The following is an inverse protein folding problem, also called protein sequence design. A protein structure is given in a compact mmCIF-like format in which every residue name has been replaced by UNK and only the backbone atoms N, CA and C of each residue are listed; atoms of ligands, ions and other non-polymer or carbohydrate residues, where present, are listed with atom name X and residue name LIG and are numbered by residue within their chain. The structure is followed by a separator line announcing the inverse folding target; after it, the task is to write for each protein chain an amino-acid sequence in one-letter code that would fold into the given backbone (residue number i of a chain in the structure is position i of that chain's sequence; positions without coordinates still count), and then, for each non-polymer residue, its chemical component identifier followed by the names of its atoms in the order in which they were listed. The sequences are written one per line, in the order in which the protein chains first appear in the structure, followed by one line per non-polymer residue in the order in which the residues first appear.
data_IF_763907805244
#
_entry.id   IF_763907805244
#
_cell.length_a   1.000
_cell.length_b   1.000
_cell.length_c   1.000
_cell.angle_alpha   90.00
_cell.angle_beta   90.00
_cell.angle_gamma   90.00
#
_symmetry.space_group_name_H-M   'P 1'
#
loop_
_entity.id
_entity.type
_entity.pdbx_description
1 polymer ?
#
# COMPACT_ATOMS: atom_id res chain seq x y z
N UNK A 1 -1.76 -4.99 13.05
CA UNK A 1 -1.68 -4.20 12.63
C UNK A 1 -2.83 -4.38 11.69
N UNK A 2 -3.77 -3.46 11.34
CA UNK A 2 -4.70 -3.40 10.14
C UNK A 2 -3.84 -3.68 8.42
N UNK A 3 -4.49 -4.55 7.82
CA UNK A 3 -3.45 -4.87 6.86
C UNK A 3 -4.26 -5.09 5.57
N UNK A 4 -4.37 -4.40 4.15
CA UNK A 4 -5.41 -4.50 3.06
C UNK A 4 -4.31 -4.47 1.73
N UNK A 5 -4.40 -5.81 1.18
CA UNK A 5 -3.59 -5.87 -0.53
C UNK A 5 -5.29 -6.26 -0.84
N UNK A 6 -5.70 -5.26 -2.21
CA UNK A 6 -6.56 -5.20 -3.06
C UNK A 6 -6.66 -4.73 -4.46
N UNK A 7 -6.90 -6.04 -5.59
CA UNK A 7 -6.66 -5.73 -6.58
C UNK A 7 -7.93 -5.16 -6.94
N UNK A 8 -8.08 -3.60 -7.93
CA UNK A 8 -9.23 -3.33 -8.62
C UNK A 8 -9.18 -2.79 -9.99
N UNK A 9 -10.20 -3.70 -10.60
CA UNK A 9 -9.61 -3.99 -12.14
C UNK A 9 -10.04 -2.43 -12.28
N UNK A 10 -10.22 -1.98 -13.45
CA UNK A 10 -10.36 -0.73 -14.44
C UNK A 10 -10.18 0.61 -13.38
N UNK A 11 -9.93 0.28 -12.36
CA UNK A 11 -10.11 1.70 -11.89
C UNK A 11 -8.54 2.41 -12.32
N UNK A 12 -9.09 4.41 -11.96
CA UNK A 12 -8.13 5.02 -12.32
C UNK A 12 -7.20 5.17 -10.93
N UNK A 13 -5.67 5.85 -11.02
CA UNK A 13 -5.14 6.37 -9.51
C UNK A 13 -5.92 7.17 -8.99
N UNK A 14 -7.18 8.27 -9.13
CA UNK A 14 -7.56 8.88 -8.09
C UNK A 14 -8.55 7.77 -7.78
N UNK A 15 -9.02 7.37 -8.17
CA UNK A 15 -10.39 5.97 -7.41
C UNK A 15 -9.13 4.99 -6.27
N UNK A 16 -8.14 5.07 -6.49
CA UNK A 16 -7.00 3.76 -5.63
C UNK A 16 -6.66 4.92 -4.24
N UNK A 17 -6.76 6.51 -4.96
CA UNK A 17 -6.28 7.09 -3.57
C UNK A 17 -7.49 7.51 -3.04
N UNK A 18 -8.26 7.58 -3.45
CA UNK A 18 -9.84 7.99 -3.00
C UNK A 18 -10.42 6.57 -1.76
N UNK A 19 -9.60 5.35 -2.23
CA UNK A 19 -9.59 3.87 -1.52
C UNK A 19 -8.84 4.29 -0.33
N UNK A 20 -7.47 4.64 -0.46
CA UNK A 20 -6.02 4.50 0.43
C UNK A 20 -6.84 5.61 1.63
N UNK A 21 -7.86 6.76 1.29
CA UNK A 21 -8.02 7.81 2.06
C UNK A 21 -9.03 7.13 3.26
N UNK A 22 -10.17 6.32 2.01
CA UNK A 22 -11.13 5.97 3.24
C UNK A 22 -10.55 4.65 3.79
N UNK A 23 -9.52 3.84 3.72
CA UNK A 23 -9.44 3.41 4.64
C UNK A 23 -8.35 4.15 5.74
N UNK A 24 -7.69 5.00 5.54
CA UNK A 24 -7.22 5.83 7.22
C UNK A 24 -8.50 6.07 7.32
N UNK A 25 -9.45 6.36 7.27
CA UNK A 25 -10.66 7.10 7.80
C UNK A 25 -11.29 5.88 8.61
N UNK A 26 -11.38 4.89 8.08
CA UNK A 26 -11.85 3.58 8.82
C UNK A 26 -10.71 3.04 9.93
N UNK A 27 -9.67 3.01 9.89
CA UNK A 27 -8.75 2.83 10.13
C UNK A 27 -7.52 3.60 10.82
N UNK A 28 -8.06 4.45 11.50
CA UNK A 28 -7.32 5.65 11.69
C UNK A 28 -5.64 5.37 12.39
N UNK A 29 -5.66 4.29 12.84
CA UNK A 29 -4.06 3.97 13.52
C UNK A 29 -3.90 2.75 12.96
N UNK A 30 -2.58 2.27 13.14
CA UNK A 30 -2.42 0.69 12.67
C UNK A 30 -2.62 0.41 11.37
N UNK A 31 -2.77 1.06 10.56
CA UNK A 31 -2.99 0.69 9.04
C UNK A 31 -2.10 0.64 8.00
N UNK A 32 -2.09 0.12 7.11
CA UNK A 32 -1.10 -0.16 5.79
C UNK A 32 -2.42 -1.14 5.19
N UNK A 33 -1.96 -0.15 3.96
CA UNK A 33 -3.23 -0.98 2.83
C UNK A 33 -2.29 0.05 1.39
N UNK A 34 -2.07 -1.28 0.66
CA UNK A 34 -2.19 -1.42 -1.28
C UNK A 34 -2.84 -1.72 -2.20
N UNK A 35 -3.29 -0.80 -2.62
CA UNK A 35 -4.55 -0.91 -4.20
C UNK A 35 -3.71 -1.10 -5.23
N UNK A 36 -4.18 -1.99 -6.54
CA UNK A 36 -3.66 -1.76 -7.60
C UNK A 36 -4.51 -2.17 -8.56
N UNK A 37 -4.32 -1.65 -9.47
CA UNK A 37 -5.26 -1.81 -11.11
C UNK A 37 -4.52 -1.13 -12.29
N UNK A 38 -4.38 -2.34 -13.01
CA UNK A 38 -3.74 -2.69 -13.99
C UNK A 38 -1.78 -3.20 -13.31
N UNK A 39 -0.71 -1.86 -13.97
CA UNK A 39 0.43 -1.36 -13.68
C UNK A 39 0.11 -0.52 -12.47
N UNK A 40 -0.71 0.15 -11.88
CA UNK A 40 -0.62 1.45 -11.19
C UNK A 40 -0.76 1.16 -9.60
N UNK A 41 -0.33 1.22 -9.09
CA UNK A 41 -0.14 0.98 -7.48
C UNK A 41 -0.43 2.29 -6.50
N UNK A 42 -1.39 2.12 -5.84
CA UNK A 42 -1.83 3.15 -4.52
C UNK A 42 -0.92 2.24 -3.42
N UNK A 43 -0.09 2.76 -2.59
CA UNK A 43 0.20 2.51 -0.82
C UNK A 43 -0.39 3.60 -0.06
N UNK A 44 -0.16 3.26 1.17
CA UNK A 44 -0.75 4.15 2.16
C UNK A 44 -0.46 3.08 3.78
N UNK A 45 0.05 4.01 4.82
CA UNK A 45 -0.01 3.89 5.91
C UNK A 45 -0.06 5.21 6.52
N UNK A 46 -0.49 4.80 7.98
CA UNK A 46 -1.06 5.51 9.06
C UNK A 46 0.00 5.91 9.54
N UNK A 47 -0.10 7.70 10.01
CA UNK A 47 0.56 8.39 10.59
C UNK A 47 1.50 7.61 11.87
N UNK A 48 0.61 6.68 12.46
CA UNK A 48 1.36 6.09 13.85
C UNK A 48 2.57 5.37 13.07
N UNK A 49 1.79 4.72 12.56
CA UNK A 49 2.56 3.37 11.97
C UNK A 49 3.70 4.12 10.95
N UNK A 50 3.79 5.08 10.42
CA UNK A 50 5.35 6.06 9.52
C UNK A 50 6.28 6.73 10.92
N UNK A 51 5.55 7.04 11.88
CA UNK A 51 6.31 7.29 12.88
C UNK A 51 7.27 5.78 13.72
N UNK A 52 6.29 4.59 13.83
CA UNK A 52 7.24 3.33 13.82
C UNK A 52 8.04 3.20 12.69
N UNK A 53 8.82 3.69 11.59
CA UNK A 53 9.32 3.82 10.41
C UNK A 53 8.58 2.90 9.35
N UNK A 54 7.67 2.56 9.15
CA UNK A 54 6.70 2.00 8.02
C UNK A 54 6.65 2.99 7.07
N UNK A 55 6.87 2.53 6.34
CA UNK A 55 6.50 3.77 4.69
C UNK A 55 6.18 3.27 4.07
N UNK A 56 4.76 3.78 3.17
CA UNK A 56 4.06 2.99 1.67
C UNK A 56 4.63 2.75 0.81
N UNK A 57 6.06 4.09 0.89
CA UNK A 57 6.69 2.95 -0.30
C UNK A 57 7.32 1.41 -0.08
N UNK A 58 7.59 1.95 0.81
CA UNK A 58 8.24 0.23 1.11
C UNK A 58 7.60 -0.94 1.29
N UNK A 59 6.19 -0.45 1.04
CA UNK A 59 5.03 -1.51 0.81
C UNK A 59 4.89 -2.08 -0.88
N UNK A 60 5.00 -0.92 -1.62
CA UNK A 60 5.42 -0.84 -3.16
C UNK A 60 6.34 -1.96 -3.32
N UNK A 61 7.52 -1.50 -2.85
CA UNK A 61 9.19 -2.33 -3.12
C UNK A 61 9.13 -3.35 -2.74
N UNK A 62 8.20 -3.50 -1.25
CA UNK A 62 8.47 -5.19 -1.00
C UNK A 62 7.54 -6.27 -1.40
N UNK A 63 6.44 -5.73 -2.80
CA UNK A 63 6.23 -6.59 -3.44
C UNK A 63 6.57 -6.68 -4.79
N UNK A 64 7.60 -6.10 -4.78
CA UNK A 64 8.51 -5.99 -6.38
C UNK A 64 8.00 -5.01 -6.99
N UNK A 65 6.99 -4.04 -6.77
CA UNK A 65 6.73 -2.89 -7.67
C UNK A 65 7.71 -2.04 -7.13
N UNK A 66 7.49 -0.89 -7.72
CA UNK A 66 8.84 0.31 -7.96
C UNK A 66 7.56 1.65 -7.59
N UNK A 67 8.33 2.63 -7.04
CA UNK A 67 7.48 3.56 -6.63
C UNK A 67 7.56 4.71 -5.54
N UNK A 68 6.99 5.54 -4.91
CA UNK A 68 7.66 6.97 -4.18
C UNK A 68 6.56 7.46 -4.35
N UNK A 69 6.98 8.59 -3.03
CA UNK A 69 5.90 9.75 -2.26
C UNK A 69 5.85 10.25 -1.34
N UNK A 70 5.17 10.06 -0.78
CA UNK A 70 5.41 10.73 1.01
C UNK A 70 5.40 9.22 1.55
N UNK A 71 6.21 9.77 3.14
CA UNK A 71 6.02 8.30 4.09
C UNK A 71 4.49 7.84 4.41
N UNK A 72 3.87 8.67 4.08
CA UNK A 72 1.73 8.15 4.40
C UNK A 72 1.16 7.55 2.98
N UNK A 73 1.76 8.06 2.58
CA UNK A 73 0.98 7.59 0.70
C UNK A 73 2.25 8.04 -0.28
N UNK A 74 2.35 6.62 -0.89
CA UNK A 74 3.18 6.15 -1.93
C UNK A 74 2.36 5.86 -3.23
N UNK A 75 2.80 6.40 -4.64
CA UNK A 75 2.00 5.89 -5.86
C UNK A 75 3.42 5.20 -6.33
N UNK A 76 2.76 3.69 -7.00
CA UNK A 76 4.09 3.20 -8.16
C UNK A 76 2.86 2.41 -9.40
N UNK A 77 4.28 1.58 -9.63
CA UNK A 77 4.12 0.88 -10.74
C UNK A 77 4.17 -0.43 -10.00
N UNK A 78 3.06 -1.84 -10.13
CA UNK A 78 3.79 -3.00 -10.11
C UNK A 78 3.62 -3.49 -11.84
N UNK A 79 4.52 -4.75 -12.33
CA UNK A 79 4.36 -5.19 -13.24
C UNK A 79 4.62 -6.95 -12.80
N UNK A 80 3.79 -7.54 -13.67
CA UNK A 80 3.28 -9.32 -13.40
C UNK A 80 2.38 -9.44 -12.73
N UNK A 81 2.22 -10.90 -11.35
CA UNK A 81 0.79 -10.99 -11.47
C UNK A 81 0.83 -10.68 -10.35
N UNK A 82 -0.62 -10.04 -10.17
CA UNK A 82 -0.58 -9.36 -8.96
C UNK A 82 -1.19 -10.23 -7.67
N UNK A 83 -1.64 -10.95 -8.29
CA UNK A 83 -1.73 -11.81 -6.64
C UNK A 83 -0.72 -12.24 -5.94
N UNK A 84 0.22 -12.76 -6.58
CA UNK A 84 1.35 -13.30 -6.01
C UNK A 84 2.41 -12.11 -5.48
N UNK A 85 2.23 -10.80 -6.12
CA UNK A 85 2.66 -9.87 -5.02
C UNK A 85 1.43 -9.05 -3.95
N UNK A 86 0.49 -9.07 -3.98
CA UNK A 86 -0.50 -9.20 -2.92
C UNK A 86 -0.09 -10.06 -1.84
N UNK A 87 0.15 -11.52 -2.53
CA UNK A 87 0.40 -12.45 -1.15
C UNK A 87 1.88 -12.08 -0.01
N UNK A 88 2.31 -11.15 -0.97
CA UNK A 88 3.62 -10.84 0.02
C UNK A 88 3.70 -9.65 1.18
N UNK A 89 2.53 -9.37 0.87
CA UNK A 89 2.22 -7.84 1.80
C UNK A 89 2.71 -8.10 3.13
N UNK A 90 1.69 -9.19 3.50
CA UNK A 90 1.56 -9.12 5.02
C UNK A 90 3.05 -9.22 5.77
N UNK A 91 3.87 -9.88 4.82
CA UNK A 91 5.21 -10.25 5.30
C UNK A 91 6.13 -9.09 5.37
N UNK A 92 5.93 -8.11 4.40
CA UNK A 92 6.38 -6.92 4.24
C UNK A 92 6.38 -6.27 5.08
N UNK A 93 4.98 -6.07 5.74
CA UNK A 93 4.43 -5.44 6.66
C UNK A 93 5.21 -5.57 8.19
N UNK A 94 5.13 -6.71 8.53
CA UNK A 94 5.91 -7.45 9.63
C UNK A 94 7.40 -7.07 9.46
N UNK A 95 8.29 -7.56 8.53
CA UNK A 95 9.69 -6.73 7.85
C UNK A 95 10.07 -5.56 8.66
N UNK A 96 9.13 -4.44 8.10
CA UNK A 96 8.82 -2.94 7.93
C UNK A 96 8.64 -2.55 9.61
N UNK A 97 7.66 -3.46 10.49
CA UNK A 97 7.49 -2.89 11.80
C UNK A 97 7.99 -3.27 12.83
N UNK A 98 9.04 -3.38 12.63
CA UNK A 98 10.38 -4.56 13.84
C UNK A 98 11.41 -3.27 13.75
#
# INVERSE_FOLDING_TARGET
MNVLGAEIPNADADTLRLLADKFREKHPKNGAALFVSGNTVIATVTEDAVKRGIKAGDLITGIGGRGGGRPNLAQGSLNGDIRQALEKLPKVVEEKAT
#
